data_IF_235579061077
#
_entry.id   IF_235579061077
#
_cell.length_a   1.000
_cell.length_b   1.000
_cell.length_c   1.000
_cell.angle_alpha   90.00
_cell.angle_beta   90.00
_cell.angle_gamma   90.00
#
_symmetry.space_group_name_H-M   'P 1'
#
loop_
_entity.id
_entity.type
_entity.pdbx_description
1 polymer ?
#
# COMPACT_ATOMS: atom_id res chain seq x y z
N UNK A 1 24.09 -11.10 39.53
CA UNK A 1 25.62 -11.66 39.09
C UNK A 1 25.22 -11.25 37.82
N UNK A 2 26.69 -10.69 37.00
CA UNK A 2 26.98 -10.51 35.96
C UNK A 2 26.05 -11.10 34.75
N UNK A 3 26.00 -12.64 34.76
CA UNK A 3 25.71 -13.57 33.75
C UNK A 3 23.79 -13.40 33.76
N UNK A 4 23.06 -12.82 34.70
CA UNK A 4 21.60 -12.20 34.19
C UNK A 4 21.74 -11.18 33.75
N UNK A 5 22.95 -9.65 33.81
CA UNK A 5 23.26 -8.39 32.75
C UNK A 5 23.03 -9.18 31.41
N UNK A 6 24.11 -9.91 31.06
CA UNK A 6 24.93 -10.33 29.69
C UNK A 6 23.39 -11.39 28.92
N UNK A 7 22.88 -12.22 29.99
CA UNK A 7 21.36 -12.84 29.05
C UNK A 7 20.24 -11.91 28.70
N UNK A 8 19.98 -11.02 29.92
CA UNK A 8 19.04 -9.74 29.62
C UNK A 8 19.52 -8.93 27.92
N UNK A 9 21.00 -8.50 28.13
CA UNK A 9 21.58 -7.70 27.04
C UNK A 9 21.18 -8.37 26.08
N UNK A 10 21.77 -9.76 25.60
CA UNK A 10 21.23 -10.99 24.48
C UNK A 10 20.04 -10.65 24.15
N UNK A 11 19.01 -10.85 24.85
CA UNK A 11 17.59 -10.99 24.74
C UNK A 11 17.16 -9.76 24.50
N UNK A 12 17.63 -8.57 24.65
CA UNK A 12 17.20 -7.36 24.02
C UNK A 12 17.82 -7.11 21.94
N UNK A 13 18.76 -7.69 22.14
CA UNK A 13 19.55 -7.20 21.12
C UNK A 13 18.82 -8.68 19.94
N UNK A 14 18.45 -10.00 20.70
CA UNK A 14 17.88 -10.49 19.78
C UNK A 14 16.84 -10.48 19.27
N UNK A 15 15.59 -10.13 20.36
CA UNK A 15 14.17 -9.13 19.92
C UNK A 15 14.49 -7.83 18.99
N UNK A 16 15.18 -7.14 18.85
CA UNK A 16 15.93 -6.21 18.24
C UNK A 16 15.86 -6.58 16.55
N UNK A 17 16.79 -7.38 16.50
CA UNK A 17 17.57 -7.95 15.36
C UNK A 17 15.67 -8.55 14.40
N UNK A 18 15.13 -9.35 15.52
CA UNK A 18 14.28 -10.10 14.70
C UNK A 18 12.94 -9.16 14.55
N UNK A 19 12.62 -8.24 15.25
CA UNK A 19 11.93 -6.85 14.55
C UNK A 19 12.38 -6.24 13.51
N UNK A 20 13.87 -5.59 13.46
CA UNK A 20 14.36 -5.27 12.29
C UNK A 20 14.38 -6.32 10.84
N UNK A 21 14.82 -7.67 11.00
CA UNK A 21 14.58 -8.37 10.33
C UNK A 21 13.16 -8.44 9.49
N UNK A 22 12.16 -8.57 10.42
CA UNK A 22 10.38 -8.75 9.52
C UNK A 22 10.20 -7.44 8.98
N UNK A 23 10.59 -6.07 9.82
CA UNK A 23 10.65 -4.65 8.41
C UNK A 23 11.07 -4.95 7.12
N UNK A 24 12.47 -5.27 7.27
CA UNK A 24 13.37 -5.01 5.97
C UNK A 24 12.72 -6.06 5.35
N UNK A 25 12.04 -7.57 5.69
CA UNK A 25 11.43 -8.88 4.55
C UNK A 25 10.29 -8.24 4.24
N UNK A 26 9.52 -7.10 5.32
CA UNK A 26 8.07 -6.18 4.47
C UNK A 26 8.37 -5.47 3.33
N UNK A 27 9.49 -4.70 3.67
CA UNK A 27 9.98 -3.86 2.93
C UNK A 27 10.50 -4.45 1.49
N UNK A 28 11.30 -5.09 1.39
CA UNK A 28 11.21 -6.10 0.44
C UNK A 28 9.96 -6.88 -0.86
N UNK A 29 9.18 -7.25 0.11
CA UNK A 29 7.96 -7.93 -0.19
C UNK A 29 7.21 -6.75 -1.09
N UNK A 30 6.64 -5.94 -0.48
CA UNK A 30 6.62 -4.58 -1.32
C UNK A 30 7.02 -3.83 -2.59
N UNK A 31 7.99 -4.06 -1.79
CA UNK A 31 9.06 -3.03 -3.32
C UNK A 31 8.98 -4.50 -4.46
N UNK A 32 8.73 -5.89 -4.38
CA UNK A 32 8.72 -6.31 -5.28
C UNK A 32 7.17 -6.46 -6.17
N UNK A 33 6.46 -6.83 -4.87
CA UNK A 33 5.13 -6.15 -5.13
C UNK A 33 4.91 -4.72 -6.15
N UNK A 34 5.28 -3.76 -6.22
CA UNK A 34 5.01 -2.37 -6.71
C UNK A 34 5.93 -2.33 -7.93
N UNK A 35 6.95 -3.30 -8.10
CA UNK A 35 8.18 -3.28 -9.02
C UNK A 35 7.14 -3.35 -10.47
N UNK A 36 6.26 -3.62 -10.88
CA UNK A 36 5.54 -3.87 -12.57
C UNK A 36 5.09 -2.87 -12.74
N UNK A 37 4.77 -2.00 -10.90
CA UNK A 37 3.97 -0.73 -11.78
C UNK A 37 4.66 0.70 -11.72
N UNK A 38 5.78 0.55 -10.36
CA UNK A 38 6.87 1.68 -10.57
C UNK A 38 7.87 1.80 -11.65
N UNK A 39 8.32 0.88 -12.19
CA UNK A 39 9.16 0.60 -13.60
C UNK A 39 8.01 0.68 -14.92
N UNK A 40 6.87 0.76 -14.70
CA UNK A 40 6.32 0.86 -15.99
C UNK A 40 6.30 2.27 -16.62
N UNK A 41 6.80 2.54 -17.85
CA UNK A 41 7.24 3.39 -18.32
C UNK A 41 5.44 3.93 -18.92
N UNK A 42 4.28 3.20 -18.80
CA UNK A 42 3.44 3.80 -19.63
C UNK A 42 2.85 4.70 -18.35
N UNK A 43 1.96 5.63 -19.23
CA UNK A 43 1.04 6.37 -18.05
C UNK A 43 -0.17 6.11 -18.03
N UNK A 44 -1.09 5.98 -17.07
CA UNK A 44 -2.51 5.16 -17.43
C UNK A 44 -3.57 6.79 -17.53
N UNK A 45 -3.59 7.32 -18.27
CA UNK A 45 -4.61 7.74 -18.91
C UNK A 45 -6.52 7.71 -18.21
N UNK A 46 -7.18 8.63 -18.10
CA UNK A 46 -8.20 8.84 -17.43
C UNK A 46 -9.06 8.92 -18.56
N UNK A 47 -8.89 8.64 -19.59
CA UNK A 47 -9.48 9.43 -20.94
C UNK A 47 -10.70 8.10 -21.55
N UNK A 48 -10.61 7.15 -20.72
CA UNK A 48 -11.26 5.79 -20.87
C UNK A 48 -12.67 6.31 -19.89
N UNK A 49 -12.29 6.18 -18.51
CA UNK A 49 -12.76 7.08 -17.61
C UNK A 49 -13.41 7.74 -17.89
N UNK A 50 -13.61 9.32 -18.34
CA UNK A 50 -13.88 9.94 -19.06
C UNK A 50 -14.85 10.28 -20.05
N UNK A 51 -14.66 9.23 -20.99
CA UNK A 51 -16.03 9.01 -21.44
C UNK A 51 -16.98 7.75 -21.57
N UNK A 52 -16.36 7.21 -20.42
CA UNK A 52 -17.72 6.47 -19.51
C UNK A 52 -18.11 6.84 -19.12
N UNK A 53 -17.83 8.06 -18.12
CA UNK A 53 -19.00 9.19 -17.31
C UNK A 53 -19.70 9.76 -17.97
N UNK A 54 -19.09 10.43 -19.55
CA UNK A 54 -19.74 11.09 -20.68
C UNK A 54 -21.15 10.64 -21.03
N UNK A 55 -20.98 8.98 -21.37
CA UNK A 55 -22.41 8.22 -21.52
C UNK A 55 -23.28 7.71 -20.60
N UNK A 56 -22.78 7.83 -19.73
CA UNK A 56 -23.64 7.61 -18.13
C UNK A 56 -24.52 8.61 -18.10
N UNK A 57 -23.49 9.94 -17.95
CA UNK A 57 -24.90 11.38 -18.19
C UNK A 57 -25.50 11.63 -19.16
N UNK A 58 -25.08 11.31 -20.53
CA UNK A 58 -25.88 10.83 -21.42
C UNK A 58 -27.51 10.09 -21.24
N UNK A 59 -26.84 9.10 -20.73
CA UNK A 59 -28.00 7.66 -20.44
C UNK A 59 -28.77 8.26 -19.23
N UNK A 60 -28.61 9.75 -18.07
CA UNK A 60 -29.24 10.13 -16.92
C UNK A 60 -28.33 9.28 -15.72
N UNK A 61 -27.45 8.50 -15.70
CA UNK A 61 -26.99 8.10 -14.32
C UNK A 61 -26.70 9.14 -14.08
N UNK A 62 -26.96 8.89 -12.03
CA UNK A 62 -26.03 9.82 -11.54
C UNK A 62 -25.04 9.24 -10.82
N UNK A 63 -23.94 9.88 -11.51
CA UNK A 63 -22.34 9.82 -11.14
C UNK A 63 -21.93 10.30 -10.00
N UNK A 64 -22.87 11.26 -9.30
CA UNK A 64 -22.35 11.15 -8.01
C UNK A 64 -22.24 10.08 -7.18
N UNK A 65 -23.36 9.24 -6.77
CA UNK A 65 -23.59 7.67 -6.69
C UNK A 65 -22.34 6.86 -6.70
N UNK A 66 -21.45 7.15 -7.54
CA UNK A 66 -20.28 6.20 -7.89
C UNK A 66 -19.06 6.93 -7.21
N UNK A 67 -18.60 7.89 -7.25
CA UNK A 67 -17.83 9.05 -7.10
C UNK A 67 -16.63 8.79 -7.96
N UNK A 68 -16.62 8.40 -9.16
CA UNK A 68 -15.68 8.41 -9.95
C UNK A 68 -14.96 8.91 -10.76
N UNK A 69 -14.24 10.12 -10.04
CA UNK A 69 -12.97 11.28 -9.72
C UNK A 69 -11.73 10.45 -9.48
N UNK A 70 -10.89 10.20 -9.89
CA UNK A 70 -9.61 9.89 -9.99
C UNK A 70 -8.58 11.18 -9.58
N UNK A 71 -9.16 12.59 -9.81
CA UNK A 71 -8.26 13.68 -8.97
C UNK A 71 -9.49 14.00 -7.94
N UNK A 72 -10.14 13.54 -7.34
CA UNK A 72 -10.65 13.52 -6.05
C UNK A 72 -10.02 12.71 -4.70
N UNK A 73 -9.07 11.81 -5.37
CA UNK A 73 -8.00 10.71 -4.04
C UNK A 73 -7.16 11.27 -3.49
N UNK A 74 -7.03 11.95 -2.27
CA UNK A 74 -5.63 12.52 -2.04
C UNK A 74 -5.09 11.34 -1.59
N UNK A 75 -4.41 11.25 -3.26
CA UNK A 75 -3.64 10.03 -2.98
C UNK A 75 -2.46 9.63 -2.00
N UNK A 76 -1.80 10.76 -1.46
CA UNK A 76 -0.90 10.34 -0.34
C UNK A 76 -1.87 9.50 1.08
N UNK A 77 -2.81 10.46 1.28
CA UNK A 77 -3.63 9.60 2.22
C UNK A 77 -4.10 8.35 2.01
N UNK A 78 -4.45 8.27 1.07
CA UNK A 78 -5.15 6.32 0.98
C UNK A 78 -3.90 5.73 0.47
N UNK A 79 -2.81 6.17 0.03
CA UNK A 79 -1.35 5.22 -0.07
C UNK A 79 -1.04 4.52 0.97
N UNK A 80 -1.03 5.45 2.01
CA UNK A 80 0.17 5.22 3.46
C UNK A 80 -1.45 5.08 4.46
N UNK A 81 -2.56 5.02 4.47
CA UNK A 81 -3.20 5.13 5.36
C UNK A 81 -4.71 3.99 5.12
N UNK A 82 -4.96 3.48 3.59
CA UNK A 82 -5.71 2.65 3.47
C UNK A 82 -5.32 1.22 2.40
N UNK A 83 -4.69 1.75 1.46
CA UNK A 83 -4.07 0.62 0.23
C UNK A 83 -3.09 -0.22 0.92
N UNK A 84 -1.83 0.55 1.52
CA UNK A 84 -0.45 -0.37 2.14
C UNK A 84 -1.04 -1.22 3.48
N UNK A 85 -1.57 -0.44 4.22
CA UNK A 85 -2.42 -0.94 5.47
C UNK A 85 -3.55 -2.00 5.09
N UNK A 86 -3.90 -2.34 4.15
CA UNK A 86 -5.08 -3.27 3.83
C UNK A 86 -4.50 -4.36 2.82
N UNK A 87 -3.57 -3.66 2.00
CA UNK A 87 -2.66 -4.99 1.32
C UNK A 87 -2.10 -6.01 2.49
N UNK A 88 -1.17 -4.93 3.40
CA UNK A 88 -1.17 -6.21 4.36
C UNK A 88 -1.28 -6.53 5.51
N UNK A 89 -2.52 -6.00 5.93
CA UNK A 89 -3.72 -7.44 6.71
C UNK A 89 -4.08 -8.12 5.97
N UNK A 90 -4.64 -8.24 4.45
CA UNK A 90 -4.75 -9.03 3.45
C UNK A 90 -5.12 -9.52 1.85
N UNK A 91 -3.56 -8.35 2.02
CA UNK A 91 -3.48 -9.02 0.44
C UNK A 91 -2.34 -10.20 0.26
N UNK A 92 -1.46 -9.70 1.41
CA UNK A 92 -0.44 -10.28 1.48
C UNK A 92 -0.49 -11.66 2.66
N UNK A 93 -0.67 -12.94 2.17
CA UNK A 93 -1.12 -13.90 2.92
C UNK A 93 0.19 -14.09 3.68
N UNK A 94 -0.05 -14.07 5.37
CA UNK A 94 1.05 -14.33 6.38
C UNK A 94 2.00 -15.82 6.27
#
# INVERSE_FOLDING_TARGET
TLCRRIYFVANVSKKIYKNLNRKINLAIQLAKLYEPYTFFLGSFNDGNLVELQRVAEEQGIDLVEFNFDSESIEWEEYMMNIHIPGLLNYGIKS
#
